data_IF_357750214264
#
_entry.id   IF_357750214264
#
_cell.length_a   1.000
_cell.length_b   1.000
_cell.length_c   1.000
_cell.angle_alpha   90.00
_cell.angle_beta   90.00
_cell.angle_gamma   90.00
#
_symmetry.space_group_name_H-M   'P 1'
#
loop_
_entity.id
_entity.type
_entity.pdbx_description
1 polymer ?
#
# COMPACT_ATOMS: atom_id res chain seq x y z
N UNK A 1 20.42 3.91 3.14
CA UNK A 1 20.33 2.66 2.90
C UNK A 1 18.96 2.49 2.26
N UNK A 2 18.86 1.93 1.54
CA UNK A 2 17.25 1.46 1.39
C UNK A 2 17.67 -0.45 1.38
N UNK A 3 16.38 -0.69 2.33
CA UNK A 3 16.06 -1.85 2.31
C UNK A 3 14.85 -2.59 1.84
N UNK A 4 14.76 -3.55 0.95
CA UNK A 4 13.44 -3.63 0.16
C UNK A 4 13.82 -5.10 0.10
N UNK A 5 12.92 -5.80 0.89
CA UNK A 5 12.33 -7.03 1.02
C UNK A 5 11.30 -7.84 0.07
N UNK A 6 10.67 -6.93 -0.51
CA UNK A 6 10.13 -7.08 -1.82
C UNK A 6 10.55 -7.07 -3.23
N UNK A 7 11.91 -6.95 -3.26
CA UNK A 7 12.59 -7.15 -4.25
C UNK A 7 12.87 -8.52 -4.94
N UNK A 8 13.06 -9.11 -5.75
CA UNK A 8 13.12 -10.38 -6.11
C UNK A 8 14.09 -11.63 -5.63
N UNK A 9 15.47 -11.10 -5.41
CA UNK A 9 16.17 -11.85 -4.56
C UNK A 9 15.81 -11.99 -2.84
N UNK A 10 14.76 -11.53 -2.53
CA UNK A 10 14.29 -11.82 -1.30
C UNK A 10 12.99 -12.86 -1.00
N UNK A 11 12.62 -13.02 -2.44
CA UNK A 11 11.45 -14.23 -2.43
C UNK A 11 11.96 -15.15 -2.45
N UNK A 12 11.33 -16.23 -1.48
CA UNK A 12 11.29 -17.49 -1.45
C UNK A 12 11.08 -18.22 -3.15
N UNK A 13 11.65 -19.37 -2.74
CA UNK A 13 11.61 -19.86 -4.20
C UNK A 13 10.08 -20.76 -4.23
N UNK A 14 9.42 -20.62 -3.56
CA UNK A 14 8.12 -20.78 -3.60
C UNK A 14 7.37 -19.44 -4.38
N UNK A 15 7.66 -18.57 -4.24
CA UNK A 15 7.07 -17.02 -5.05
C UNK A 15 7.76 -16.83 -6.23
N UNK A 16 9.46 -17.40 -6.22
CA UNK A 16 9.70 -17.32 -8.04
C UNK A 16 9.28 -18.60 -8.64
N UNK A 17 8.82 -19.49 -8.52
CA UNK A 17 8.25 -20.55 -8.89
C UNK A 17 6.73 -20.47 -9.26
N UNK A 18 5.71 -19.29 -8.44
CA UNK A 18 4.34 -18.62 -8.87
C UNK A 18 4.57 -17.95 -9.97
N UNK A 19 5.39 -17.53 -11.05
CA UNK A 19 5.75 -17.38 -12.18
C UNK A 19 5.81 -15.25 -11.96
N UNK A 20 5.97 -15.10 -10.76
CA UNK A 20 6.21 -13.60 -10.36
C UNK A 20 5.01 -13.18 -10.32
N UNK A 21 4.28 -13.26 -10.33
CA UNK A 21 2.94 -12.27 -9.79
C UNK A 21 3.28 -12.07 -8.55
N UNK A 22 3.45 -10.19 -8.71
CA UNK A 22 3.86 -9.61 -7.77
C UNK A 22 2.49 -9.15 -7.04
N UNK A 23 2.45 -8.82 -5.73
CA UNK A 23 1.67 -8.71 -5.02
C UNK A 23 1.63 -6.99 -4.34
N UNK A 24 0.53 -6.54 -3.73
CA UNK A 24 0.06 -5.42 -4.17
C UNK A 24 1.30 -4.97 -3.06
N UNK A 25 1.50 -5.16 -2.12
CA UNK A 25 2.50 -5.03 -1.15
C UNK A 25 4.18 -4.13 -2.00
N UNK A 26 4.33 -5.42 -3.12
CA UNK A 26 5.76 -5.31 -3.87
C UNK A 26 5.05 -3.97 -4.56
N UNK A 27 4.43 -3.76 -5.90
CA UNK A 27 4.03 -2.76 -6.13
C UNK A 27 4.23 -1.43 -5.63
N UNK A 28 3.52 -1.22 -4.25
CA UNK A 28 3.46 -0.29 -3.48
C UNK A 28 5.23 0.08 -2.50
N UNK A 29 5.79 -0.99 -2.45
CA UNK A 29 6.96 -0.74 -2.39
C UNK A 29 8.01 -0.35 -3.05
N UNK A 30 8.17 -0.79 -4.36
CA UNK A 30 8.19 -0.05 -6.12
C UNK A 30 7.73 1.42 -6.03
N UNK A 31 6.54 1.83 -5.75
CA UNK A 31 6.55 3.28 -5.90
C UNK A 31 7.10 4.28 -4.64
N UNK A 32 7.12 3.69 -3.40
CA UNK A 32 8.31 4.39 -2.16
C UNK A 32 9.43 4.53 -2.71
N UNK A 33 9.64 3.29 -3.16
CA UNK A 33 11.59 3.64 -3.30
C UNK A 33 11.71 4.42 -4.75
N UNK A 34 10.96 4.42 -5.38
CA UNK A 34 10.98 5.16 -6.86
C UNK A 34 10.81 6.55 -6.92
N UNK A 35 9.28 6.25 -6.30
CA UNK A 35 8.87 8.03 -6.33
C UNK A 35 8.73 8.87 -4.82
N UNK A 36 8.80 8.10 -3.52
CA UNK A 36 8.73 9.10 -2.57
C UNK A 36 10.41 8.87 -1.79
N UNK A 37 10.56 7.83 -1.70
CA UNK A 37 12.32 8.36 -1.00
C UNK A 37 12.65 9.33 -1.87
N UNK A 38 13.25 9.47 -3.17
CA UNK A 38 13.61 10.26 -3.68
C UNK A 38 13.69 11.93 -3.77
N UNK A 39 12.50 11.97 -3.09
CA UNK A 39 12.06 13.23 -2.56
C UNK A 39 12.09 13.98 -1.38
N UNK A 40 12.32 13.11 -0.69
CA UNK A 40 12.47 13.08 0.80
C UNK A 40 13.55 13.37 1.45
N UNK A 41 14.19 14.41 2.33
CA UNK A 41 15.91 14.87 2.20
C UNK A 41 15.73 14.14 3.91
N UNK A 42 16.64 13.19 4.17
CA UNK A 42 16.67 12.40 5.93
C UNK A 42 17.99 12.04 5.72
N UNK A 43 18.82 11.22 6.88
CA UNK A 43 20.07 10.44 6.76
C UNK A 43 19.74 9.21 7.23
N UNK A 44 18.00 9.10 7.59
CA UNK A 44 17.80 7.53 8.03
C UNK A 44 17.78 6.64 6.74
N UNK A 45 17.75 5.44 7.49
CA UNK A 45 17.42 4.46 6.61
C UNK A 45 16.11 3.91 6.19
N UNK A 46 15.85 3.50 5.31
CA UNK A 46 14.61 3.21 4.90
C UNK A 46 14.33 1.75 4.69
N UNK A 47 13.33 1.06 5.58
CA UNK A 47 12.50 -0.38 5.19
C UNK A 47 11.53 -0.13 4.69
N UNK A 48 11.43 -0.54 3.68
CA UNK A 48 10.59 -1.13 2.75
C UNK A 48 9.55 -1.96 3.22
N UNK A 49 8.32 -2.47 3.26
CA UNK A 49 7.36 -2.84 3.80
C UNK A 49 7.37 -4.42 3.87
N UNK A 50 6.50 -5.24 4.85
CA UNK A 50 6.59 -6.55 5.35
C UNK A 50 7.85 -6.82 5.97
N UNK A 51 8.68 -6.31 6.21
CA UNK A 51 9.50 -6.88 6.55
C UNK A 51 9.94 -7.41 7.97
N UNK A 52 10.27 -9.16 8.41
CA UNK A 52 10.76 -9.25 9.81
C UNK A 52 11.96 -9.64 9.92
N UNK A 53 12.64 -8.66 9.07
CA UNK A 53 14.49 -8.96 9.57
C UNK A 53 15.48 -7.95 9.67
N UNK A 54 16.62 -7.89 10.19
CA UNK A 54 17.56 -7.22 10.42
C UNK A 54 17.17 -5.39 10.12
N UNK A 55 17.16 -4.64 11.22
CA UNK A 55 16.97 -3.21 10.46
C UNK A 55 18.03 -2.39 11.53
N UNK A 56 18.76 -1.33 10.73
CA UNK A 56 19.78 -1.04 11.47
C UNK A 56 18.92 0.55 12.12
N UNK A 57 19.69 1.13 13.66
CA UNK A 57 19.60 2.09 13.83
C UNK A 57 19.01 3.22 12.79
N UNK A 58 18.65 4.52 13.32
CA UNK A 58 17.91 5.56 12.67
C UNK A 58 17.39 5.15 11.49
N UNK A 59 16.14 4.78 11.53
CA UNK A 59 15.43 3.98 9.94
C UNK A 59 14.00 4.47 10.13
N UNK A 60 13.41 4.25 8.89
CA UNK A 60 11.85 4.74 8.55
C UNK A 60 11.85 3.79 8.18
N UNK A 61 11.04 2.75 8.89
CA UNK A 61 9.86 1.42 8.53
C UNK A 61 8.61 1.69 8.43
N UNK A 62 8.31 1.36 6.68
CA UNK A 62 7.00 1.38 5.80
C UNK A 62 5.94 0.02 6.58
N UNK A 63 4.78 0.29 6.96
CA UNK A 63 4.02 -0.69 7.48
C UNK A 63 3.09 -0.52 6.39
N UNK A 64 2.60 -1.60 5.81
CA UNK A 64 1.67 -1.83 5.03
C UNK A 64 0.67 -2.88 5.33
N UNK A 65 -1.06 -2.44 5.20
CA UNK A 65 -2.10 -2.97 6.04
C UNK A 65 -2.26 -2.77 7.12
N UNK A 66 -3.30 -3.15 7.69
CA UNK A 66 -3.62 -3.10 9.04
C UNK A 66 -3.03 -4.16 9.58
N UNK A 67 -1.74 -4.10 10.46
CA UNK A 67 -0.99 -4.86 10.92
C UNK A 67 -1.58 -5.39 12.80
N UNK A 68 -1.49 -5.50 12.96
CA UNK A 68 -1.01 -5.87 14.79
C UNK A 68 0.49 -5.59 15.50
N UNK A 69 0.82 -4.49 16.47
CA UNK A 69 1.59 -4.63 16.56
C UNK A 69 2.38 -6.04 17.14
N UNK A 70 2.37 -6.30 17.34
CA UNK A 70 3.20 -7.79 17.88
C UNK A 70 3.48 -8.31 16.80
N UNK A 71 3.44 -7.93 15.24
CA UNK A 71 4.08 -8.34 14.31
C UNK A 71 5.35 -8.09 14.23
N UNK A 72 5.77 -6.47 14.86
CA UNK A 72 6.54 -5.86 15.66
C UNK A 72 7.25 -5.74 16.57
N UNK A 73 7.26 -5.98 16.95
CA UNK A 73 7.88 -6.63 18.66
C UNK A 73 9.59 -6.78 18.73
N UNK A 74 9.76 -7.40 17.19
CA UNK A 74 11.12 -7.49 16.51
C UNK A 74 11.78 -6.13 17.01
N UNK A 75 11.88 -5.35 16.79
CA UNK A 75 11.82 -3.71 17.01
C UNK A 75 12.37 -4.05 18.81
N UNK A 76 11.93 -3.78 19.12
CA UNK A 76 11.91 -3.57 20.90
C UNK A 76 12.47 -4.88 21.03
N UNK A 77 12.79 -6.06 20.49
CA UNK A 77 13.24 -7.38 21.13
C UNK A 77 14.93 -6.99 20.46
N UNK A 78 15.30 -7.19 19.75
CA UNK A 78 16.64 -6.25 18.99
C UNK A 78 17.08 -5.07 19.54
N UNK A 79 16.73 -4.49 20.35
CA UNK A 79 16.68 -3.15 20.74
C UNK A 79 17.45 -2.17 19.88
N UNK A 80 16.20 -2.32 18.42
CA UNK A 80 16.76 -1.41 17.49
C UNK A 80 16.02 0.30 17.78
N UNK A 81 16.93 1.38 17.98
CA UNK A 81 16.98 2.53 18.27
C UNK A 81 16.81 3.69 17.05
N UNK A 82 15.71 4.40 17.58
CA UNK A 82 15.83 5.84 16.81
C UNK A 82 14.67 5.65 15.51
N UNK A 83 13.49 5.00 15.59
CA UNK A 83 12.99 4.28 14.33
C UNK A 83 11.82 5.20 14.29
N UNK A 84 11.34 4.77 13.20
CA UNK A 84 10.23 6.38 12.73
C UNK A 84 9.40 4.74 11.78
N UNK A 85 7.40 4.95 12.59
CA UNK A 85 7.08 3.85 12.00
C UNK A 85 5.87 5.07 10.56
N UNK A 86 6.08 4.19 9.54
CA UNK A 86 5.03 4.94 8.78
C UNK A 86 3.98 4.10 7.80
N UNK A 87 2.65 4.35 8.36
CA UNK A 87 1.47 3.39 8.13
C UNK A 87 0.73 3.70 7.40
N UNK A 88 0.51 2.90 6.72
CA UNK A 88 -0.79 3.46 5.40
C UNK A 88 -2.50 3.75 5.86
N UNK A 89 -2.44 3.47 7.27
CA UNK A 89 -3.97 3.61 8.15
C UNK A 89 -3.72 4.51 9.51
N UNK A 90 -4.60 5.31 9.13
CA UNK A 90 -4.69 5.98 10.98
C UNK A 90 -4.75 5.25 12.50
N UNK A 91 -5.36 4.37 12.10
CA UNK A 91 -5.52 3.18 12.71
C UNK A 91 -4.49 2.52 13.34
N UNK A 92 -3.62 1.82 12.42
CA UNK A 92 -2.23 1.14 12.80
C UNK A 92 -1.69 2.56 13.28
N UNK A 93 -1.19 3.32 12.60
CA UNK A 93 -0.21 4.42 12.89
C UNK A 93 -0.73 4.57 14.68
N UNK A 94 -2.19 4.74 15.16
CA UNK A 94 -2.26 4.72 16.24
C UNK A 94 -1.69 3.59 17.35
N UNK A 95 -2.17 2.33 17.15
CA UNK A 95 -1.62 0.91 17.66
C UNK A 95 0.03 1.05 17.77
N UNK A 96 0.52 1.66 16.33
CA UNK A 96 1.90 1.56 16.67
C UNK A 96 2.57 2.47 17.51
N UNK A 97 1.78 3.34 18.02
CA UNK A 97 2.68 4.65 18.88
C UNK A 97 3.36 3.94 20.12
N UNK A 98 2.97 2.82 20.69
CA UNK A 98 3.99 2.32 22.05
C UNK A 98 5.38 1.81 21.57
N UNK A 99 5.55 1.72 20.21
CA UNK A 99 6.49 0.55 19.59
C UNK A 99 7.61 1.98 19.38
N UNK A 100 7.40 2.65 18.87
CA UNK A 100 8.03 4.21 18.05
C UNK A 100 7.13 5.38 17.69
N UNK A 101 7.64 6.35 17.52
CA UNK A 101 7.04 8.01 16.59
C UNK A 101 6.28 6.54 15.36
N UNK A 102 4.96 7.33 15.51
CA UNK A 102 4.16 6.60 14.05
C UNK A 102 3.76 7.83 13.34
N UNK A 103 4.04 7.42 11.98
CA UNK A 103 3.22 9.03 11.14
C UNK A 103 2.18 8.17 10.37
N UNK A 104 0.96 8.51 10.43
CA UNK A 104 0.22 8.08 9.65
C UNK A 104 0.52 8.99 7.77
N UNK A 105 0.70 8.20 7.04
CA UNK A 105 0.81 8.53 5.37
C UNK A 105 -0.42 7.76 4.61
N UNK A 106 -1.21 8.53 4.11
CA UNK A 106 -2.16 7.76 3.46
C UNK A 106 -1.73 6.97 2.27
N UNK A 107 -1.89 5.58 1.76
CA UNK A 107 -1.80 5.24 0.63
C UNK A 107 -1.43 5.92 -0.74
N UNK A 108 -0.69 6.58 -1.30
CA UNK A 108 -0.04 7.27 -2.56
C UNK A 108 -0.03 6.27 -4.20
N UNK A 109 -0.63 6.75 -5.45
CA UNK A 109 0.08 5.91 -6.37
C UNK A 109 0.39 7.37 -7.06
N UNK A 110 0.87 7.00 -8.30
CA UNK A 110 1.78 8.01 -9.01
C UNK A 110 -0.15 8.35 -9.93
N UNK A 111 -0.55 9.13 -9.94
CA UNK A 111 -1.97 9.54 -10.52
C UNK A 111 -1.90 9.51 -12.11
N UNK A 112 -1.10 9.76 -12.66
CA UNK A 112 -0.77 10.29 -14.05
C UNK A 112 -0.71 8.87 -14.78
N UNK A 113 0.30 8.00 -14.08
CA UNK A 113 0.90 6.62 -14.66
C UNK A 113 -0.82 5.83 -15.00
N UNK A 114 -1.54 5.67 -13.67
CA UNK A 114 -2.45 4.80 -13.56
C UNK A 114 -3.71 5.65 -14.76
N UNK A 115 -3.87 6.71 -14.75
CA UNK A 115 -4.70 7.44 -16.13
C UNK A 115 -4.84 7.37 -17.23
N UNK A 116 -3.56 6.66 -17.72
CA UNK A 116 -2.87 6.59 -18.86
C UNK A 116 -3.38 5.22 -19.27
N UNK A 117 -4.12 4.41 -18.21
CA UNK A 117 -4.86 2.97 -18.48
C UNK A 117 -6.04 3.45 -18.47
N UNK A 118 -6.84 4.32 -18.41
CA UNK A 118 -8.38 4.89 -18.95
C UNK A 118 -9.04 4.34 -20.35
N UNK A 119 -9.09 3.16 -20.73
CA UNK A 119 -9.86 2.89 -21.97
C UNK A 119 -10.84 2.86 -22.30
N UNK A 120 -11.73 2.57 -21.14
CA UNK A 120 -13.33 2.55 -20.65
C UNK A 120 -14.13 3.77 -20.23
N UNK A 121 -15.16 3.24 -20.35
CA UNK A 121 -16.47 4.96 -19.89
C UNK A 121 -17.18 4.20 -19.05
N UNK A 122 -16.79 3.46 -18.13
CA UNK A 122 -17.51 2.94 -16.92
C UNK A 122 -18.58 2.41 -17.61
N UNK A 123 -19.06 1.35 -18.49
CA UNK A 123 -20.16 1.34 -19.15
C UNK A 123 -20.80 -0.07 -18.15
N UNK A 124 -19.90 -0.92 -18.05
CA UNK A 124 -20.21 -2.41 -17.54
C UNK A 124 -20.30 -2.14 -16.10
N UNK A 125 -21.53 -2.83 -15.57
CA UNK A 125 -21.71 -2.81 -14.26
C UNK A 125 -21.41 -2.81 -12.98
N UNK A 126 -20.70 -3.76 -12.74
CA UNK A 126 -20.14 -4.54 -11.54
C UNK A 126 -18.40 -5.04 -11.80
N UNK A 127 -17.49 -5.06 -10.80
CA UNK A 127 -16.43 -5.68 -10.52
C UNK A 127 -15.69 -5.97 -9.54
N UNK A 128 -14.94 -7.34 -9.30
CA UNK A 128 -14.05 -7.15 -8.29
C UNK A 128 -12.63 -7.07 -8.76
N UNK A 129 -12.03 -6.18 -8.17
CA UNK A 129 -10.48 -5.81 -8.48
C UNK A 129 -9.55 -6.12 -6.64
N UNK A 130 -9.24 -7.30 -6.98
CA UNK A 130 -8.54 -7.48 -6.00
C UNK A 130 -8.26 -9.05 -5.72
N UNK A 131 -7.14 -9.40 -4.80
CA UNK A 131 -7.23 -10.88 -4.66
C UNK A 131 -8.20 -11.53 -4.21
N UNK A 132 -8.16 -12.76 -4.56
CA UNK A 132 -9.65 -14.04 -4.81
C UNK A 132 -9.53 -14.19 -3.38
N UNK A 133 -8.00 -14.48 -2.60
CA UNK A 133 -8.46 -14.67 -1.33
C UNK A 133 -8.99 -13.81 -0.27
N UNK A 134 -9.55 -12.16 -0.82
CA UNK A 134 -9.86 -11.19 0.02
C UNK A 134 -11.65 -11.69 -0.35
N UNK A 135 -11.95 -12.02 -1.29
CA UNK A 135 -13.51 -12.77 -1.10
C UNK A 135 -14.00 -13.51 -0.95
N UNK A 136 -12.97 -14.22 -0.39
CA UNK A 136 -13.32 -15.93 0.37
C UNK A 136 -14.07 -15.49 1.70
N UNK A 137 -15.56 -16.18 1.67
CA UNK A 137 -16.21 -16.09 2.47
C UNK A 137 -17.08 -14.71 2.32
N UNK A 138 -17.26 -14.10 1.56
CA UNK A 138 -18.24 -12.69 1.18
C UNK A 138 -19.29 -13.38 0.10
N UNK A 139 -20.06 -13.05 0.05
CA UNK A 139 -21.29 -13.23 -1.06
C UNK A 139 -21.56 -12.04 -2.02
N UNK A 140 -20.75 -12.02 -2.62
CA UNK A 140 -21.44 -10.92 -4.20
C UNK A 140 -21.96 -11.37 -4.86
N UNK A 141 -22.73 -10.20 -5.62
CA UNK A 141 -23.23 -10.03 -6.71
C UNK A 141 -23.47 -11.09 -7.34
N UNK A 142 -24.25 -11.82 -8.12
CA UNK A 142 -23.75 -13.04 -9.28
C UNK A 142 -23.11 -12.56 -10.26
N UNK A 143 -23.90 -11.36 -10.76
CA UNK A 143 -23.15 -10.17 -11.99
C UNK A 143 -22.03 -9.79 -11.89
N UNK A 144 -21.37 -10.06 -10.43
CA UNK A 144 -19.66 -9.64 -10.66
C UNK A 144 -18.65 -10.05 -11.20
N UNK A 145 -18.33 -9.37 -11.89
CA UNK A 145 -17.11 -9.94 -13.14
C UNK A 145 -15.67 -10.05 -12.02
N UNK A 146 -14.91 -10.50 -11.53
CA UNK A 146 -13.63 -10.87 -11.23
C UNK A 146 -12.54 -10.88 -12.08
N UNK A 147 -11.45 -9.54 -11.86
CA UNK A 147 -10.60 -9.15 -12.43
C UNK A 147 -9.39 -9.82 -11.76
N UNK A 148 -9.48 -10.85 -11.05
CA UNK A 148 -8.16 -10.93 -9.84
C UNK A 148 -7.27 -11.55 -10.89
N UNK A 149 -5.57 -11.76 -10.87
CA UNK A 149 -4.53 -12.40 -11.15
C UNK A 149 -4.43 -11.96 -12.04
N UNK A 150 -4.91 -10.91 -13.33
CA UNK A 150 -4.15 -10.24 -14.50
C UNK A 150 -3.23 -9.62 -14.14
N UNK A 151 -2.21 -9.50 -15.36
CA UNK A 151 -0.93 -8.20 -15.34
C UNK A 151 -1.49 -7.13 -15.13
N UNK A 152 -0.83 -6.08 -13.93
CA UNK A 152 -1.48 -4.86 -13.49
C UNK A 152 -1.74 -3.65 -14.66
N UNK A 153 -0.97 -3.87 -16.12
CA UNK A 153 -1.87 -2.62 -16.60
C UNK A 153 -2.92 -3.39 -17.26
N UNK A 154 -3.15 -4.53 -17.65
CA UNK A 154 -4.47 -4.89 -17.89
C UNK A 154 -5.30 -4.73 -16.95
N UNK A 155 -4.98 -5.33 -15.48
CA UNK A 155 -5.56 -4.96 -14.58
C UNK A 155 -6.87 -3.53 -14.88
N UNK A 156 -6.05 -2.48 -14.79
CA UNK A 156 -6.39 -1.21 -14.98
C UNK A 156 -6.96 -0.55 -16.07
N UNK A 157 -6.49 -1.12 -17.09
CA UNK A 157 -7.31 -1.00 -18.37
C UNK A 157 -8.72 -1.72 -18.71
N UNK A 158 -8.99 -2.72 -17.76
CA UNK A 158 -10.04 -3.82 -17.85
C UNK A 158 -10.95 -2.91 -16.40
N UNK A 159 -10.49 -2.67 -15.67
CA UNK A 159 -11.33 -2.02 -14.52
C UNK A 159 -12.14 -0.32 -14.98
N UNK A 160 -11.01 0.04 -16.18
CA UNK A 160 -11.87 1.00 -16.82
C UNK A 160 -13.21 0.97 -17.03
N UNK A 161 -13.66 0.30 -17.23
CA UNK A 161 -15.04 -0.36 -18.14
C UNK A 161 -16.02 -0.62 -17.03
N UNK A 162 -15.71 0.11 -15.43
CA UNK A 162 -16.70 -0.61 -14.71
C UNK A 162 -17.45 0.15 -13.97
N UNK A 163 -18.47 0.78 -13.79
CA UNK A 163 -19.08 2.17 -13.12
C UNK A 163 -19.01 1.17 -11.73
N UNK A 164 -18.86 0.02 -10.88
CA UNK A 164 -18.78 -0.11 -9.96
C UNK A 164 -17.98 -1.06 -9.78
N UNK A 165 -17.36 -1.13 -8.52
CA UNK A 165 -16.15 -1.76 -7.93
C UNK A 165 -15.68 -2.08 -6.60
N UNK A 166 -16.24 -3.50 -6.46
CA UNK A 166 -15.41 -4.14 -4.91
C UNK A 166 -14.02 -3.81 -5.22
N UNK A 167 -13.59 -2.70 -4.22
CA UNK A 167 -11.72 -2.85 -4.47
C UNK A 167 -11.64 -2.17 -2.43
N UNK A 168 -10.52 -3.00 -1.93
CA UNK A 168 -10.06 -2.23 -1.08
C UNK A 168 -8.13 -1.60 -0.86
N UNK A 169 -7.95 -0.41 -0.45
CA UNK A 169 -6.83 -0.60 -0.68
C UNK A 169 -5.88 0.54 -1.81
N UNK A 170 -4.92 0.33 -2.21
CA UNK A 170 -4.48 0.53 -3.78
C UNK A 170 -5.63 0.39 -4.52
N UNK A 171 -6.19 -0.42 -4.41
CA UNK A 171 -6.58 -1.22 -5.60
C UNK A 171 -8.18 -0.17 -5.42
N UNK A 172 -8.80 0.40 -4.04
CA UNK A 172 -9.60 1.16 -4.45
C UNK A 172 -9.41 2.67 -5.12
N UNK A 173 -8.01 3.05 -4.52
CA UNK A 173 -7.91 4.49 -4.96
C UNK A 173 -7.35 4.35 -6.75
N UNK A 174 -6.84 3.11 -7.31
CA UNK A 174 -6.77 3.41 -8.72
C UNK A 174 -7.82 2.85 -9.67
N UNK A 175 -9.14 2.57 -9.07
CA UNK A 175 -10.47 2.29 -9.40
C UNK A 175 -10.80 3.74 -9.31
N UNK A 176 -10.77 4.18 -8.27
CA UNK A 176 -11.59 5.82 -8.35
C UNK A 176 -10.74 6.74 -9.18
N UNK A 177 -9.67 6.74 -9.63
CA UNK A 177 -8.61 7.37 -10.46
C UNK A 177 -9.33 6.91 -11.89
N UNK A 178 -9.47 5.72 -11.80
CA UNK A 178 -10.21 5.36 -13.37
C UNK A 178 -11.83 5.64 -13.70
N UNK A 179 -12.47 6.35 -12.60
CA UNK A 179 -13.99 7.05 -12.45
C UNK A 179 -14.51 5.81 -11.44
N UNK A 180 -14.51 4.91 -11.42
CA UNK A 180 -15.34 4.03 -10.82
C UNK A 180 -15.91 4.53 -9.37
N UNK A 181 -17.04 4.26 -9.12
CA UNK A 181 -17.65 4.42 -7.64
C UNK A 181 -17.02 2.74 -7.04
N UNK A 182 -16.22 2.83 -5.93
CA UNK A 182 -15.82 1.69 -5.20
C UNK A 182 -16.80 1.66 -4.10
N UNK A 183 -17.22 0.03 -3.79
CA UNK A 183 -18.06 -0.33 -2.96
C UNK A 183 -17.79 -1.07 -1.90
N UNK A 184 -18.42 -0.37 0.08
CA UNK A 184 -18.04 -1.46 0.15
C UNK A 184 -18.44 -2.69 0.23
N UNK A 185 -17.72 -3.89 0.72
CA UNK A 185 -18.50 -4.68 -0.05
C UNK A 185 -17.88 -6.35 1.43
N UNK A 186 -17.33 -5.70 2.98
CA UNK A 186 -16.81 -6.37 3.85
C UNK A 186 -16.34 -5.62 4.74
N UNK A 187 -17.01 -6.48 6.33
CA UNK A 187 -16.83 -5.25 7.44
C UNK A 187 -15.10 -5.38 7.94
N UNK A 188 -14.82 -6.81 7.40
CA UNK A 188 -13.25 -6.77 7.79
C UNK A 188 -12.21 -5.98 7.40
N UNK A 189 -13.23 -5.01 5.88
CA UNK A 189 -12.03 -3.97 5.60
C UNK A 189 -12.27 -2.26 5.97
N UNK A 190 -11.51 -1.54 5.96
CA UNK A 190 -12.27 0.24 5.93
C UNK A 190 -12.93 0.41 4.84
N UNK A 191 -14.18 1.36 4.96
CA UNK A 191 -14.68 1.68 4.83
C UNK A 191 -14.54 2.54 3.24
N UNK A 192 -14.69 2.63 1.99
CA UNK A 192 -14.36 3.23 0.79
C UNK A 192 -13.80 4.50 1.09
N UNK A 193 -14.16 5.34 1.36
CA UNK A 193 -14.36 6.85 1.71
C UNK A 193 -12.78 7.08 2.46
N UNK A 194 -12.10 5.91 3.15
CA UNK A 194 -10.59 6.51 3.28
C UNK A 194 -9.62 6.12 2.21
N UNK A 195 -10.18 5.61 1.24
CA UNK A 195 -9.24 5.37 0.24
C UNK A 195 -9.40 6.51 -0.87
N UNK A 196 -8.78 7.91 -0.41
CA UNK A 196 -8.88 9.08 -1.14
C UNK A 196 -7.38 9.28 -1.91
N UNK A 197 -7.52 8.85 -3.56
CA UNK A 197 -6.74 9.66 -4.96
C UNK A 197 -5.51 10.56 -3.95
N UNK A 198 -4.16 10.37 -3.58
CA UNK A 198 -3.18 10.58 -3.36
C UNK A 198 -1.50 10.70 -4.29
N UNK A 199 -1.69 11.81 -4.59
CA UNK A 199 -0.67 11.54 -5.60
C UNK A 199 0.69 11.01 -4.71
N UNK A 200 2.03 10.76 -5.43
CA UNK A 200 3.55 10.27 -4.89
C UNK A 200 4.40 11.29 -4.23
N UNK A 201 3.60 12.72 -4.85
CA UNK A 201 4.90 13.49 -4.74
C UNK A 201 3.95 14.77 -3.56
N UNK A 202 2.98 14.66 -3.50
CA UNK A 202 1.94 15.09 -2.16
C UNK A 202 2.68 13.85 -1.05
N UNK A 203 2.65 12.88 -1.10
CA UNK A 203 2.59 11.82 0.21
C UNK A 203 4.13 12.18 0.33
N UNK A 204 5.00 12.62 -0.39
CA UNK A 204 6.83 12.98 -0.26
C UNK A 204 6.61 14.15 0.42
N UNK A 205 5.84 15.27 0.65
CA UNK A 205 5.31 16.59 1.26
C UNK A 205 5.12 16.09 2.91
N UNK A 206 3.80 15.32 2.18
CA UNK A 206 3.56 15.07 3.81
C UNK A 206 4.59 14.16 4.82
N UNK A 207 5.27 13.38 4.46
CA UNK A 207 6.17 12.52 4.81
C UNK A 207 7.41 13.51 5.90
N UNK A 208 8.13 14.70 4.60
CA UNK A 208 8.61 15.11 4.94
C UNK A 208 8.60 16.28 6.16
N UNK A 209 7.47 16.62 6.03
CA UNK A 209 7.13 17.87 7.07
C UNK A 209 6.82 16.94 8.40
N UNK A 210 6.30 15.46 8.26
CA UNK A 210 6.30 15.01 9.46
C UNK A 210 7.34 14.42 10.45
N UNK A 211 8.70 14.16 9.10
CA UNK A 211 9.55 13.71 9.75
C UNK A 211 10.79 15.02 9.99
N UNK A 212 10.33 16.10 9.70
CA UNK A 212 10.94 17.62 10.26
C UNK A 212 10.41 17.87 12.01
N UNK A 213 9.33 17.40 11.53
CA UNK A 213 8.77 17.86 13.08
C UNK A 213 9.45 16.73 13.96
N UNK A 214 9.68 14.96 13.93
CA UNK A 214 10.19 14.63 14.80
C UNK A 214 11.73 15.09 14.81
N UNK A 215 12.05 15.30 13.59
CA UNK A 215 13.71 15.48 14.27
C UNK A 215 13.80 16.74 14.46
N UNK A 216 13.28 17.92 14.38
CA UNK A 216 13.18 19.23 14.91
C UNK A 216 12.72 19.25 16.44
N UNK A 217 12.10 18.13 16.78
CA UNK A 217 11.78 18.43 18.22
C UNK A 217 13.20 17.44 19.02
N UNK A 218 13.99 17.27 18.44
CA UNK A 218 15.65 16.81 19.43
C UNK A 218 15.93 18.12 19.38
#
# INVERSE_FOLDING_TARGET
>A
MIIDHTAPEYKSTRQRLAGGRFNGAYYYSREIVKNIIPRVKTTRNWLTINNYGPCPNHTIVFIHNNKNPENYDWIVDQGIKDIVLVCGLESTAEKMKHLAPAIYLPLSVDIEEVKKHREGQNEKPLAYMGRLAKSFGISLPPQTEFLSGRPRAQLLRDVSHYKQVYAVGRCAIEAKILGCEVLPFDQRFPDPSIWQPLDNADAAKILQQKLDEIDGGK
#
